data_IF_859675546215
#
_entry.id   IF_859675546215
#
_cell.length_a   1.000
_cell.length_b   1.000
_cell.length_c   1.000
_cell.angle_alpha   90.00
_cell.angle_beta   90.00
_cell.angle_gamma   90.00
#
_symmetry.space_group_name_H-M   'P 1'
#
loop_
_entity.id
_entity.type
_entity.pdbx_description
1 polymer ?
#
# COMPACT_ATOMS: atom_id res chain seq x y z
N UNK A 1 -18.97 8.98 27.75
CA UNK A 1 -19.70 8.85 25.98
C UNK A 1 -18.36 9.79 25.13
N UNK A 2 -18.36 8.49 24.02
CA UNK A 2 -17.63 9.13 23.22
C UNK A 2 -18.32 9.46 21.94
N UNK A 3 -17.55 10.68 21.20
CA UNK A 3 -17.78 10.98 20.05
C UNK A 3 -17.08 10.53 18.67
N UNK A 4 -17.99 10.88 17.63
CA UNK A 4 -17.49 10.34 16.40
C UNK A 4 -17.56 11.52 15.43
N UNK A 5 -16.16 12.50 14.89
CA UNK A 5 -16.50 13.38 14.52
C UNK A 5 -15.86 12.98 13.03
N UNK A 6 -16.70 13.06 11.96
CA UNK A 6 -16.20 12.96 10.57
C UNK A 6 -15.72 14.36 9.62
N UNK A 7 -14.90 14.89 9.35
CA UNK A 7 -14.56 15.59 7.96
C UNK A 7 -15.07 15.10 6.53
N UNK A 8 -15.64 15.91 6.06
CA UNK A 8 -16.12 15.17 4.59
C UNK A 8 -15.78 16.05 3.23
N UNK A 9 -15.40 15.53 2.20
CA UNK A 9 -14.53 16.56 1.34
C UNK A 9 -14.71 15.76 -0.17
N UNK A 10 -15.83 16.03 -1.29
CA UNK A 10 -15.71 15.33 -2.15
C UNK A 10 -14.71 15.34 -2.99
N UNK A 11 -13.49 16.02 -2.95
CA UNK A 11 -12.07 15.81 -2.97
C UNK A 11 -11.15 14.83 -2.97
N UNK A 12 -11.98 13.98 -1.47
CA UNK A 12 -11.52 12.14 -1.66
C UNK A 12 -11.65 10.98 -2.05
N UNK A 13 -10.76 10.38 -2.38
CA UNK A 13 -11.51 9.53 -3.72
C UNK A 13 -12.49 8.75 -2.37
N UNK A 14 -13.46 7.77 -3.19
CA UNK A 14 -14.26 6.77 -2.56
C UNK A 14 -13.38 5.71 -3.02
N UNK A 15 -12.66 4.61 -1.99
CA UNK A 15 -12.22 3.47 -1.49
C UNK A 15 -13.04 2.37 -1.37
N UNK A 16 -12.49 1.21 -1.67
CA UNK A 16 -13.73 0.00 -1.02
C UNK A 16 -12.54 -1.25 -0.40
N UNK A 17 -13.51 -1.63 0.38
CA UNK A 17 -13.52 -2.67 1.61
C UNK A 17 -13.29 -3.83 0.31
N UNK A 18 -13.13 -4.84 1.52
CA UNK A 18 -12.95 -6.32 0.76
C UNK A 18 -14.93 -7.08 0.96
N UNK A 19 -15.17 -7.58 -0.45
CA UNK A 19 -16.84 -8.06 -0.61
C UNK A 19 -17.42 -7.20 -0.39
N UNK A 20 -17.15 -5.35 -0.80
CA UNK A 20 -18.31 -4.50 -0.68
C UNK A 20 -18.92 -4.97 -2.24
N UNK A 21 -20.32 -4.44 -1.88
CA UNK A 21 -21.34 -4.81 -3.02
C UNK A 21 -21.24 -4.62 -4.62
N UNK A 22 -20.23 -3.39 -4.71
CA UNK A 22 -19.77 -2.32 -5.91
C UNK A 22 -18.57 -3.53 -6.42
N UNK A 23 -17.65 -4.53 -5.89
CA UNK A 23 -17.24 -5.04 -6.84
C UNK A 23 -17.58 -5.72 -8.09
N UNK A 24 -16.69 -5.26 -9.32
CA UNK A 24 -17.59 -6.25 -10.79
C UNK A 24 -16.95 -7.31 -11.02
N UNK A 25 -17.80 -8.70 -10.65
CA UNK A 25 -16.96 -9.66 -10.98
C UNK A 25 -16.03 -10.94 -10.44
N UNK A 26 -16.51 -11.49 -9.51
CA UNK A 26 -15.68 -12.46 -8.66
C UNK A 26 -15.87 -12.99 -7.60
N UNK A 27 -16.36 -13.88 -7.44
CA UNK A 27 -16.97 -15.13 -5.74
C UNK A 27 -16.45 -14.31 -4.47
N UNK A 28 -17.05 -14.35 -4.18
CA UNK A 28 -17.27 -13.63 -2.51
C UNK A 28 -16.34 -14.88 -1.88
N UNK A 29 -14.95 -13.82 -1.71
CA UNK A 29 -13.96 -15.09 -0.27
C UNK A 29 -14.22 -15.20 0.52
N UNK A 30 -14.16 -16.42 1.25
CA UNK A 30 -15.36 -17.29 1.95
C UNK A 30 -14.64 -16.14 3.53
N UNK A 31 -15.06 -15.43 4.38
CA UNK A 31 -14.83 -14.75 5.08
C UNK A 31 -15.58 -13.62 5.12
N UNK A 32 -15.86 -12.88 6.21
CA UNK A 32 -16.33 -11.56 6.24
C UNK A 32 -15.83 -10.47 5.57
N UNK A 33 -16.78 -9.81 5.10
CA UNK A 33 -16.39 -8.61 4.05
C UNK A 33 -15.95 -7.62 5.16
N UNK A 34 -14.61 -6.63 4.70
CA UNK A 34 -14.54 -5.61 5.76
C UNK A 34 -14.78 -4.70 5.16
N UNK A 35 -16.17 -4.12 5.67
CA UNK A 35 -16.90 -2.96 5.64
C UNK A 35 -15.77 -1.57 5.32
N UNK A 36 -15.44 -1.02 4.27
CA UNK A 36 -14.80 1.02 4.07
C UNK A 36 -15.49 1.53 4.04
N UNK A 37 -16.59 1.81 4.60
CA UNK A 37 -17.76 2.48 4.77
C UNK A 37 -18.25 2.71 6.44
N UNK A 38 -18.83 3.84 6.47
CA UNK A 38 -19.51 4.60 7.56
C UNK A 38 -21.18 5.16 7.18
N UNK A 39 -21.74 4.12 8.00
CA UNK A 39 -23.57 5.15 7.28
C UNK A 39 -23.50 6.37 8.39
N UNK A 40 -24.17 7.02 7.67
CA UNK A 40 -24.30 8.86 8.30
C UNK A 40 -24.63 8.44 9.63
N UNK A 41 -25.71 7.55 10.10
CA UNK A 41 -26.04 7.50 11.35
C UNK A 41 -25.47 6.94 12.82
N UNK A 42 -24.11 7.06 12.24
CA UNK A 42 -22.67 6.57 12.89
C UNK A 42 -22.16 7.59 13.10
N UNK A 43 -22.39 8.87 12.89
CA UNK A 43 -21.27 9.92 13.13
C UNK A 43 -22.24 11.42 13.73
N UNK A 44 -21.55 11.55 15.32
CA UNK A 44 -22.60 12.15 15.84
C UNK A 44 -21.59 14.10 15.35
N UNK A 45 -21.06 14.05 15.19
CA UNK A 45 -20.02 15.32 14.25
C UNK A 45 -20.10 15.38 12.67
N UNK A 46 -20.52 15.82 11.54
CA UNK A 46 -20.27 16.02 10.35
C UNK A 46 -20.13 16.99 9.83
N UNK A 47 -18.65 17.59 9.27
CA UNK A 47 -18.08 18.78 9.08
C UNK A 47 -17.73 18.87 7.46
N UNK A 48 -18.54 19.71 6.85
CA UNK A 48 -17.98 19.67 5.57
C UNK A 48 -16.73 20.83 4.96
N UNK A 49 -16.34 20.38 4.20
CA UNK A 49 -14.61 20.65 4.04
C UNK A 49 -14.91 21.04 2.23
N UNK A 50 -13.52 21.87 2.04
CA UNK A 50 -13.04 21.96 0.62
C UNK A 50 -11.95 21.20 0.32
N UNK A 51 -11.29 20.53 1.58
CA UNK A 51 -10.11 19.99 1.36
C UNK A 51 -9.67 19.04 0.67
N UNK A 52 -8.11 19.06 -0.07
CA UNK A 52 -7.58 17.87 -0.90
C UNK A 52 -6.83 16.97 0.04
N UNK A 53 -6.77 15.68 -0.28
CA UNK A 53 -5.85 14.70 0.10
C UNK A 53 -4.00 15.44 -0.21
N UNK A 54 -3.67 15.54 1.26
CA UNK A 54 -2.44 15.94 0.53
C UNK A 54 -1.44 15.00 0.10
N UNK A 55 -0.43 15.44 -1.04
CA UNK A 55 0.45 14.74 -1.93
C UNK A 55 1.40 15.78 -1.43
N UNK A 56 2.42 14.77 -1.03
CA UNK A 56 4.09 15.07 -1.12
C UNK A 56 5.03 14.53 -1.74
N UNK A 57 5.59 15.44 -2.91
CA UNK A 57 6.57 14.48 -3.83
C UNK A 57 7.92 14.83 -3.33
N UNK A 58 8.03 13.25 -4.05
CA UNK A 58 9.51 13.21 -3.61
C UNK A 58 10.54 13.72 -4.32
N UNK A 59 12.04 13.84 -3.88
CA UNK A 59 12.77 14.32 -4.33
C UNK A 59 13.69 13.24 -5.32
N UNK A 60 13.69 14.02 -6.49
CA UNK A 60 14.43 12.70 -7.77
C UNK A 60 15.02 12.00 -7.27
N UNK A 61 15.44 10.77 -8.17
CA UNK A 61 16.33 9.94 -7.26
C UNK A 61 17.84 9.94 -7.64
N UNK A 62 18.46 9.81 -6.43
CA UNK A 62 19.73 10.37 -6.50
C UNK A 62 20.40 8.53 -7.39
N UNK A 63 21.60 8.69 -7.64
CA UNK A 63 22.20 7.73 -8.28
C UNK A 63 22.77 6.43 -7.65
N UNK A 64 22.79 6.85 -6.07
CA UNK A 64 22.99 5.22 -5.22
C UNK A 64 21.76 4.87 -5.06
N UNK A 65 20.31 5.73 -4.90
CA UNK A 65 18.77 4.83 -4.83
C UNK A 65 18.70 4.03 -6.26
N UNK A 66 18.49 4.72 -7.42
CA UNK A 66 18.75 3.68 -8.57
C UNK A 66 19.97 2.56 -8.37
N UNK A 67 20.97 2.81 -8.25
CA UNK A 67 22.18 1.27 -7.73
C UNK A 67 21.23 0.38 -7.02
N UNK A 68 20.92 0.99 -5.63
CA UNK A 68 19.91 0.29 -4.69
C UNK A 68 18.87 -0.03 -5.41
N UNK A 69 18.23 0.30 -6.12
CA UNK A 69 17.05 -0.08 -6.99
C UNK A 69 17.91 -1.41 -7.86
N UNK A 70 18.12 -1.04 -8.73
CA UNK A 70 18.93 -2.42 -9.68
C UNK A 70 19.13 -3.43 -9.38
N UNK A 71 19.65 -3.36 -7.57
CA UNK A 71 19.51 -4.58 -7.17
C UNK A 71 18.59 -5.09 -6.67
N UNK A 72 17.96 -4.45 -6.00
CA UNK A 72 16.89 -5.27 -4.94
C UNK A 72 15.86 -5.80 -6.32
N UNK A 73 15.77 -5.35 -7.23
CA UNK A 73 14.76 -5.86 -8.51
C UNK A 73 15.28 -7.05 -8.88
N UNK A 74 16.45 -6.92 -8.20
CA UNK A 74 17.34 -8.82 -9.21
C UNK A 74 16.77 -10.26 -7.96
N UNK A 75 16.33 -9.91 -6.85
CA UNK A 75 15.80 -10.91 -5.67
C UNK A 75 14.04 -10.61 -6.24
N UNK A 76 13.45 -9.81 -6.79
CA UNK A 76 12.35 -9.90 -7.44
C UNK A 76 11.51 -10.54 -8.52
N UNK A 77 10.94 -11.79 -8.26
CA UNK A 77 10.52 -12.85 -9.31
C UNK A 77 8.90 -12.02 -9.36
N UNK A 78 8.44 -12.48 -10.96
CA UNK A 78 7.38 -12.84 -11.76
C UNK A 78 6.93 -13.52 -10.54
N UNK A 79 5.65 -13.37 -10.32
CA UNK A 79 4.24 -13.75 -9.57
C UNK A 79 4.83 -13.39 -7.97
N UNK A 80 5.69 -12.52 -7.78
CA UNK A 80 5.91 -12.24 -6.07
C UNK A 80 4.67 -11.39 -5.56
N UNK A 81 4.37 -11.49 -4.41
CA UNK A 81 3.58 -10.60 -3.84
C UNK A 81 4.35 -9.57 -3.01
N UNK A 82 4.32 -8.56 -3.49
CA UNK A 82 4.82 -7.48 -3.03
C UNK A 82 4.01 -6.04 -2.16
N UNK A 83 5.36 -6.12 -0.59
CA UNK A 83 4.83 -5.09 0.28
C UNK A 83 5.97 -3.91 -0.08
N UNK A 84 5.29 -2.52 -0.39
CA UNK A 84 6.16 -1.56 -0.57
C UNK A 84 6.32 -0.33 0.56
N UNK A 85 6.58 0.23 0.54
CA UNK A 85 6.65 1.45 1.23
C UNK A 85 6.85 3.06 0.13
N UNK A 86 6.71 4.17 0.48
CA UNK A 86 7.37 5.45 -0.08
C UNK A 86 8.98 6.09 -0.16
N UNK A 87 9.12 6.58 -0.86
CA UNK A 87 10.25 7.48 -1.15
C UNK A 87 11.22 6.88 -2.26
N UNK A 88 12.32 7.42 -2.67
CA UNK A 88 13.27 7.38 -4.20
C UNK A 88 13.15 5.92 -4.34
N UNK A 89 13.96 5.27 -3.31
CA UNK A 89 14.25 3.50 -4.00
C UNK A 89 13.11 2.73 -4.12
N UNK A 90 11.61 2.35 -2.99
CA UNK A 90 10.57 1.74 -3.61
C UNK A 90 10.31 2.67 -4.83
N UNK A 91 10.29 3.39 -4.86
CA UNK A 91 9.75 4.49 -6.43
C UNK A 91 10.13 3.96 -7.87
N UNK A 92 11.72 3.33 -7.54
CA UNK A 92 12.48 3.59 -8.72
C UNK A 92 12.54 1.75 -8.84
N UNK A 93 12.26 0.75 -7.70
CA UNK A 93 12.03 -0.82 -7.80
C UNK A 93 10.78 -0.61 -8.71
N UNK A 94 9.26 -0.07 -8.39
CA UNK A 94 8.41 -0.41 -8.79
C UNK A 94 8.78 0.14 -10.47
N UNK A 95 9.16 1.43 -10.88
CA UNK A 95 9.41 1.63 -11.87
C UNK A 95 10.54 0.66 -13.26
N UNK A 96 11.15 0.16 -12.09
CA UNK A 96 11.83 -0.63 -13.06
C UNK A 96 11.45 -1.95 -13.05
N UNK A 97 10.38 -2.36 -12.03
CA UNK A 97 9.04 -3.66 -12.55
C UNK A 97 8.47 -3.50 -13.58
N UNK A 98 7.44 -2.30 -13.21
CA UNK A 98 6.69 -2.05 -14.56
C UNK A 98 7.44 -1.82 -15.93
N UNK A 99 8.62 -1.12 -15.95
CA UNK A 99 8.83 -1.21 -17.35
C UNK A 99 10.11 -2.77 -17.50
N UNK A 100 10.18 -3.66 -16.97
CA UNK A 100 11.17 -4.99 -17.08
C UNK A 100 9.64 -5.67 -17.60
N UNK A 101 10.61 -7.17 -17.87
CA UNK A 101 9.81 -8.43 -18.60
C UNK A 101 9.23 -9.18 -17.59
N UNK A 102 8.87 -9.00 -16.04
CA UNK A 102 7.98 -9.48 -15.13
C UNK A 102 6.90 -9.14 -14.84
N UNK A 103 5.87 -10.08 -14.30
CA UNK A 103 4.75 -9.24 -14.04
C UNK A 103 3.78 -10.68 -12.94
N UNK A 104 2.58 -10.61 -13.16
CA UNK A 104 2.02 -11.76 -12.14
C UNK A 104 2.11 -11.27 -10.82
N UNK A 105 2.03 -9.94 -10.49
CA UNK A 105 2.64 -9.70 -8.90
C UNK A 105 1.77 -9.83 -8.42
N UNK A 106 1.43 -9.68 -7.26
CA UNK A 106 0.38 -9.84 -6.08
C UNK A 106 0.92 -8.48 -5.37
N UNK A 107 -0.11 -7.79 -4.51
CA UNK A 107 0.11 -6.62 -3.86
C UNK A 107 -0.57 -6.99 -2.66
N UNK A 108 0.22 -6.65 -1.36
CA UNK A 108 -0.10 -6.98 0.00
C UNK A 108 0.71 -6.36 0.62
N UNK A 109 0.18 -5.10 0.74
CA UNK A 109 1.29 -3.48 1.48
C UNK A 109 0.27 -2.70 2.07
N UNK A 110 0.85 -2.54 3.84
CA UNK A 110 0.77 -1.45 4.60
C UNK A 110 0.01 -0.29 3.97
N UNK A 111 0.72 0.52 3.42
CA UNK A 111 0.59 1.59 2.28
C UNK A 111 0.66 1.26 0.49
N UNK A 112 -0.38 1.76 -0.21
CA UNK A 112 -0.66 2.29 -1.33
C UNK A 112 -0.36 3.21 -1.88
N UNK A 113 0.82 2.80 -2.59
CA UNK A 113 1.71 4.27 -3.17
C UNK A 113 1.40 4.04 -4.53
N UNK A 114 2.32 5.76 -5.59
CA UNK A 114 2.03 6.03 -6.69
C UNK A 114 2.95 4.87 -7.42
N UNK A 115 3.85 4.07 -6.70
CA UNK A 115 4.44 2.48 -7.24
C UNK A 115 3.78 1.62 -7.81
N UNK A 116 2.61 1.41 -6.76
CA UNK A 116 1.67 0.36 -6.98
C UNK A 116 0.53 1.00 -7.67
N UNK A 117 0.68 2.04 -7.80
CA UNK A 117 -0.58 2.52 -9.26
C UNK A 117 0.25 2.27 -10.81
N UNK A 118 1.63 2.14 -10.45
CA UNK A 118 2.31 2.44 -12.28
C UNK A 118 2.24 1.02 -12.05
N UNK A 119 2.48 0.15 -11.22
CA UNK A 119 2.39 -1.53 -11.54
C UNK A 119 1.58 -1.91 -12.04
N UNK A 120 0.38 -1.72 -11.81
CA UNK A 120 -0.99 -2.00 -12.29
C UNK A 120 -1.26 -1.08 -13.51
N UNK A 121 -1.40 0.03 -13.48
CA UNK A 121 -1.11 1.05 -15.20
C UNK A 121 -0.38 0.13 -16.31
N UNK A 122 0.63 -0.32 -16.26
CA UNK A 122 1.99 -1.09 -16.91
C UNK A 122 1.21 -2.09 -16.60
N UNK A 123 -0.20 -3.65 -16.35
CA UNK A 123 -0.62 -4.49 -16.30
C UNK A 123 0.32 -5.67 -15.42
N UNK A 124 1.08 -5.23 -14.69
CA UNK A 124 2.11 -6.18 -14.32
C UNK A 124 1.53 -6.74 -13.48
N UNK A 125 0.26 -6.33 -12.30
CA UNK A 125 -0.49 -6.68 -11.03
C UNK A 125 -1.72 -7.41 -11.45
N UNK A 126 -1.87 -8.76 -11.37
CA UNK A 126 -2.58 -9.34 -11.29
C UNK A 126 -3.43 -10.21 -10.31
N UNK A 127 -2.55 -10.57 -8.84
CA UNK A 127 -3.31 -10.92 -7.75
C UNK A 127 -3.31 -11.89 -7.81
N UNK A 128 -3.26 -12.75 -9.08
CA UNK A 128 -4.02 -14.39 -9.28
C UNK A 128 -3.58 -15.49 -8.47
N UNK A 129 -1.96 -15.40 -7.95
CA UNK A 129 -1.32 -16.21 -7.41
C UNK A 129 -0.86 -15.72 -5.80
N UNK A 130 -1.49 -14.81 -5.34
CA UNK A 130 -0.96 -14.23 -3.74
C UNK A 130 -1.14 -15.82 -2.70
N UNK A 131 -2.45 -16.19 -3.38
CA UNK A 131 -2.96 -17.50 -2.05
C UNK A 131 -3.51 -17.23 -1.35
N UNK A 132 -3.38 -15.90 -0.57
CA UNK A 132 -4.73 -14.93 -0.04
C UNK A 132 -5.16 -13.76 -0.82
N UNK A 133 -6.24 -13.30 -1.11
CA UNK A 133 -7.17 -12.26 -1.38
C UNK A 133 -6.69 -12.19 -2.76
N UNK A 134 -7.02 -13.17 -3.42
CA UNK A 134 -6.65 -13.39 -4.67
C UNK A 134 -7.54 -12.58 -5.63
N UNK A 135 -6.74 -11.88 -6.52
CA UNK A 135 -7.45 -11.16 -7.96
C UNK A 135 -7.47 -9.71 -7.50
N UNK A 136 -7.43 -9.08 -6.14
CA UNK A 136 -7.35 -8.05 -5.60
C UNK A 136 -6.16 -7.74 -4.57
N UNK A 137 -5.54 -5.96 -4.82
CA UNK A 137 -4.46 -5.45 -3.77
C UNK A 137 -4.70 -5.36 -2.61
N UNK A 138 -4.14 -5.66 -1.54
CA UNK A 138 -4.74 -5.57 -0.44
C UNK A 138 -3.98 -4.36 0.31
N UNK A 139 -4.23 -3.37 0.70
CA UNK A 139 -3.56 -2.39 1.65
C UNK A 139 -4.66 -1.71 3.23
N UNK A 140 -3.67 -1.07 4.20
CA UNK A 140 -4.71 -0.47 4.94
C UNK A 140 -4.66 1.32 5.04
N UNK A 141 -3.65 1.88 4.27
CA UNK A 141 -4.00 3.21 3.60
C UNK A 141 -2.93 3.62 2.63
N UNK A 142 -3.71 4.92 1.93
CA UNK A 142 -2.74 5.27 0.67
C UNK A 142 -2.11 6.48 0.83
N UNK A 143 -1.05 6.88 0.18
CA UNK A 143 -0.36 8.30 0.18
C UNK A 143 0.50 8.47 -1.45
N UNK A 144 0.23 9.61 -1.60
CA UNK A 144 0.85 9.55 -2.96
C UNK A 144 0.85 10.94 -3.76
N UNK A 145 0.72 10.71 -4.61
CA UNK A 145 0.04 12.10 -5.70
C UNK A 145 -1.13 12.26 -5.60
N UNK A 146 -1.55 13.50 -6.22
CA UNK A 146 -2.76 13.28 -6.53
C UNK A 146 -3.80 12.46 -7.85
N UNK A 147 -2.74 12.08 -8.82
CA UNK A 147 -3.17 11.30 -10.03
C UNK A 147 -3.14 9.65 -9.05
N UNK A 148 -2.51 9.29 -7.84
CA UNK A 148 -2.92 8.15 -7.04
C UNK A 148 -4.60 8.04 -6.28
N UNK A 149 -4.81 9.17 -5.86
CA UNK A 149 -5.49 9.95 -4.80
C UNK A 149 -7.16 9.73 -6.12
N UNK A 150 -6.98 10.30 -7.84
CA UNK A 150 -7.99 10.30 -8.65
C UNK A 150 -7.75 8.80 -9.42
N UNK A 151 -7.16 7.72 -9.31
CA UNK A 151 -7.09 6.53 -10.21
C UNK A 151 -7.66 5.20 -8.90
N UNK A 152 -7.38 5.92 -7.79
CA UNK A 152 -8.42 5.21 -6.34
C UNK A 152 -9.86 5.29 -6.45
N UNK A 153 -9.59 6.31 -6.74
CA UNK A 153 -11.35 6.71 -6.69
C UNK A 153 -12.80 5.99 -7.82
N UNK A 154 -13.25 5.08 -6.76
CA UNK A 154 -14.16 4.28 -7.42
C UNK A 154 -13.17 2.83 -8.13
N UNK A 155 -12.44 2.76 -7.44
CA UNK A 155 -11.49 1.44 -7.96
C UNK A 155 -11.38 0.35 -7.31
N UNK A 156 -12.32 -1.04 -7.58
CA UNK A 156 -12.06 -2.21 -6.61
C UNK A 156 -11.21 -2.96 -7.12
N UNK A 157 -10.29 -2.71 -7.81
CA UNK A 157 -8.98 -3.35 -7.92
C UNK A 157 -8.30 -3.67 -6.65
N UNK A 158 -8.46 -2.79 -5.71
CA UNK A 158 -7.59 -2.17 -4.24
C UNK A 158 -8.70 -2.04 -3.38
N UNK A 159 -8.35 -3.25 -2.02
CA UNK A 159 -9.32 -3.03 -1.19
C UNK A 159 -8.45 -2.66 -0.04
N UNK A 160 -9.02 -1.94 0.80
CA UNK A 160 -8.32 -1.26 1.97
C UNK A 160 -9.10 -1.98 3.04
N UNK A 161 -8.61 -2.96 4.09
CA UNK A 161 -8.68 -3.75 5.14
C UNK A 161 -7.87 -3.08 6.59
N UNK A 162 -8.79 -3.73 7.45
CA UNK A 162 -7.68 -2.60 8.80
C UNK A 162 -6.23 -3.11 9.20
N UNK A 163 -5.76 -2.50 9.95
CA UNK A 163 -3.83 -2.91 10.01
C UNK A 163 -3.56 -4.07 10.89
N UNK A 164 -4.62 -4.22 11.54
CA UNK A 164 -4.58 -6.00 12.22
C UNK A 164 -4.53 -6.61 11.22
N UNK A 165 -4.89 -6.83 10.32
CA UNK A 165 -5.58 -7.79 9.28
C UNK A 165 -4.10 -7.53 8.01
N UNK A 166 -3.86 -6.69 7.68
CA UNK A 166 -2.98 -6.31 6.32
C UNK A 166 -1.27 -6.34 6.78
N UNK A 167 -0.85 -6.55 8.58
CA UNK A 167 -0.23 -6.32 9.04
C UNK A 167 0.35 -7.39 9.95
N UNK A 168 -0.51 -8.26 9.79
CA UNK A 168 -0.55 -9.82 10.93
C UNK A 168 0.37 -10.74 10.07
N UNK A 169 1.64 -10.91 10.71
CA UNK A 169 2.70 -11.74 10.23
C UNK A 169 2.25 -13.21 9.82
N UNK A 170 0.97 -13.74 10.60
CA UNK A 170 0.27 -14.78 10.02
C UNK A 170 -0.32 -14.37 8.45
N UNK A 171 -0.70 -13.70 8.49
CA UNK A 171 -1.60 -13.01 7.12
C UNK A 171 0.12 -12.76 6.19
N UNK A 172 0.58 -12.15 6.26
CA UNK A 172 1.60 -12.01 5.46
C UNK A 172 2.31 -13.28 5.17
N UNK A 173 2.51 -14.01 6.17
CA UNK A 173 2.98 -15.09 5.84
C UNK A 173 2.28 -16.38 5.18
N UNK A 174 0.80 -15.84 4.88
CA UNK A 174 0.15 -16.71 3.62
C UNK A 174 0.45 -16.36 2.76
N UNK A 175 0.88 -15.61 2.20
CA UNK A 175 1.22 -15.04 0.41
C UNK A 175 2.33 -15.57 0.18
N UNK A 176 2.42 -15.90 -0.92
CA UNK A 176 3.12 -16.88 -1.59
C UNK A 176 3.76 -15.87 -2.30
N UNK A 177 5.38 -15.55 -2.01
CA UNK A 177 6.60 -15.38 -2.63
C UNK A 177 6.81 -13.78 -2.01
N UNK A 178 6.01 -13.70 -0.99
CA UNK A 178 6.12 -12.58 -0.05
C UNK A 178 7.71 -11.73 -0.02
N UNK A 179 7.91 -10.76 -0.89
CA UNK A 179 8.55 -9.36 -0.81
C UNK A 179 8.36 -8.17 -0.14
N UNK A 180 8.91 -7.65 0.93
CA UNK A 180 8.81 -6.47 1.62
C UNK A 180 10.38 -5.67 1.53
N UNK A 181 9.46 -4.72 1.01
CA UNK A 181 11.03 -3.73 0.92
C UNK A 181 10.46 -2.50 1.96
N UNK A 182 11.92 -2.33 2.71
CA UNK A 182 11.85 -1.52 3.83
C UNK A 182 12.89 -0.71 3.95
N UNK A 183 13.13 0.41 4.46
CA UNK A 183 14.31 1.30 4.61
C UNK A 183 14.57 1.55 6.10
N UNK A 184 15.92 1.70 5.97
CA UNK A 184 16.33 1.41 7.68
C UNK A 184 17.38 2.67 7.83
N UNK A 185 17.91 3.16 8.30
CA UNK A 185 18.59 4.08 8.82
C UNK A 185 20.39 4.06 8.68
N UNK A 186 20.46 2.93 9.68
CA UNK A 186 21.53 2.16 9.75
C UNK A 186 21.44 0.40 9.85
N UNK A 187 22.67 0.03 9.80
CA UNK A 187 22.89 -1.23 9.93
C UNK A 187 24.42 -1.79 10.12
N UNK A 188 24.56 -2.13 12.08
CA UNK A 188 25.60 -2.70 12.16
C UNK A 188 26.29 -4.08 11.47
N UNK A 189 27.11 -4.51 11.82
CA UNK A 189 28.51 -5.47 11.66
C UNK A 189 27.25 -7.18 12.65
N UNK A 190 26.40 -7.07 13.07
CA UNK A 190 25.47 -7.66 13.37
C UNK A 190 23.96 -8.00 12.71
N UNK A 191 24.14 -7.30 12.15
CA UNK A 191 23.10 -7.09 10.69
C UNK A 191 21.48 -6.62 12.32
N UNK A 192 21.83 -5.75 13.15
CA UNK A 192 20.73 -5.37 13.89
C UNK A 192 20.41 -4.23 13.17
N UNK A 193 19.19 -3.28 12.70
CA UNK A 193 18.67 -2.06 11.83
C UNK A 193 18.58 -1.40 13.14
N UNK A 194 18.50 -0.22 12.50
CA UNK A 194 18.27 0.67 13.12
C UNK A 194 17.23 1.73 12.08
N UNK A 195 15.79 1.92 12.40
CA UNK A 195 15.10 2.35 11.49
C UNK A 195 14.46 3.79 11.90
N UNK A 196 14.25 4.02 12.93
CA UNK A 196 12.93 4.87 13.77
C UNK A 196 13.79 6.02 14.89
N UNK A 197 14.79 5.72 15.15
CA UNK A 197 15.80 6.93 15.95
C UNK A 197 17.18 7.41 15.41
N UNK A 198 17.47 8.65 15.86
CA UNK A 198 18.78 9.04 15.40
C UNK A 198 19.68 9.58 16.37
N UNK A 199 20.71 9.02 17.20
CA UNK A 199 21.12 9.66 18.18
C UNK A 199 20.68 9.21 19.12
N UNK A 200 19.85 8.82 19.72
CA UNK A 200 18.30 8.56 20.72
C UNK A 200 17.19 9.32 20.44
N UNK A 201 17.68 9.79 19.45
CA UNK A 201 16.09 10.92 19.70
C UNK A 201 14.90 10.24 18.88
N UNK A 202 14.02 10.37 18.81
CA UNK A 202 12.80 9.54 18.21
C UNK A 202 12.80 10.44 16.88
N UNK A 203 13.27 10.09 15.59
CA UNK A 203 12.85 10.30 14.38
C UNK A 203 11.18 10.00 13.53
N UNK A 204 11.22 8.78 13.69
CA UNK A 204 9.53 8.42 13.24
C UNK A 204 9.26 6.97 14.14
N UNK A 205 8.73 5.80 13.98
CA UNK A 205 8.45 5.16 14.97
C UNK A 205 8.32 3.80 13.95
N UNK A 206 8.11 2.40 14.83
CA UNK A 206 8.41 1.16 14.13
C UNK A 206 7.58 0.64 13.50
N UNK A 207 6.68 1.52 12.79
CA UNK A 207 5.10 1.15 11.69
C UNK A 207 5.05 -0.01 11.68
N UNK A 208 4.96 -0.32 10.55
CA UNK A 208 4.58 -2.43 10.40
C UNK A 208 6.58 -2.85 9.66
N UNK A 209 6.85 -2.44 9.21
CA UNK A 209 8.59 -2.63 9.07
C UNK A 209 8.83 -4.32 9.49
#
# INVERSE_FOLDING_TARGET
DRLLVVEVSDKYPRTFGLGDEHRKGGAKPAGSGYSHALHVDEIDILVHSTDAPLSLPGPPPSDADKAIARHAVGFIRPGSTLQTGIGSIPSQIATLLAEGDGGDYGLHSEMFTDGCMQLHRAGKVTNAGKGLYDGVSVTTFAFGSPELYAWLDGNSDVAFLPVEIVNSPEVIAGNHHMVSINGGLAVDIHGQVVADTINGDQFSGIGGA
#
